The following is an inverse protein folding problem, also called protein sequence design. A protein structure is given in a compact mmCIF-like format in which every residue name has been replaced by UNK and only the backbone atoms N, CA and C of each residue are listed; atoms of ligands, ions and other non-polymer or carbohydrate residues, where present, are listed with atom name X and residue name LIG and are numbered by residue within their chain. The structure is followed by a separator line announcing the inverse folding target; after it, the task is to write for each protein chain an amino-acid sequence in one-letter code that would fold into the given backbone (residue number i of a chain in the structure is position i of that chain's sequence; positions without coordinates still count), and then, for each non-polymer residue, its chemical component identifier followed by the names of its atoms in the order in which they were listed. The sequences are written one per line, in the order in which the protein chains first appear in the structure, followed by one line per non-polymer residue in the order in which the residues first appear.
data_IF_007749068704
#
_entry.id   IF_007749068704
#
_cell.length_a   1.000
_cell.length_b   1.000
_cell.length_c   1.000
_cell.angle_alpha   90.00
_cell.angle_beta   90.00
_cell.angle_gamma   90.00
#
_symmetry.space_group_name_H-M   'P 1'
#
loop_
_entity.id
_entity.type
_entity.pdbx_description
1 polymer ?
#
# COMPACT_ATOMS: atom_id res chain seq x y z
N UNK A 1 -6.21 -8.47 13.35
CA UNK A 1 -4.92 -8.95 13.14
C UNK A 1 -5.37 -8.47 11.46
N UNK A 2 -5.76 -9.01 10.58
CA UNK A 2 -6.34 -8.01 9.29
C UNK A 2 -5.92 -6.39 8.92
N UNK A 3 -7.03 -5.88 9.94
CA UNK A 3 -6.54 -4.44 9.59
C UNK A 3 -5.59 -3.96 10.07
N UNK A 4 -4.68 -4.27 10.59
CA UNK A 4 -2.85 -4.41 11.18
C UNK A 4 -2.01 -3.97 10.44
N UNK A 5 -2.50 -5.12 9.38
CA UNK A 5 -1.54 -5.66 8.02
C UNK A 5 -1.53 -4.36 7.14
N UNK A 6 -2.59 -3.42 7.15
CA UNK A 6 -2.27 -2.04 6.57
C UNK A 6 -1.25 -0.85 6.75
N UNK A 7 -0.75 -1.18 8.23
CA UNK A 7 0.49 -0.70 8.08
C UNK A 7 1.47 -0.56 7.53
N UNK A 8 1.73 -2.27 7.14
CA UNK A 8 2.95 -2.77 6.57
C UNK A 8 3.47 -1.72 5.34
N UNK A 9 2.42 -1.37 4.87
CA UNK A 9 2.69 -0.90 3.11
C UNK A 9 3.32 0.45 3.48
N UNK A 10 2.98 1.00 4.71
CA UNK A 10 2.97 2.70 5.04
C UNK A 10 4.51 2.52 5.46
N UNK A 11 4.88 1.59 6.03
CA UNK A 11 6.75 0.96 6.98
C UNK A 11 7.43 1.20 5.73
N UNK A 12 7.16 0.67 4.82
CA UNK A 12 8.19 -0.18 3.73
C UNK A 12 8.06 1.43 2.57
N UNK A 13 7.18 1.89 2.15
CA UNK A 13 6.96 3.39 1.36
C UNK A 13 7.59 3.88 1.71
N UNK A 14 8.26 4.61 3.46
CA UNK A 14 9.11 5.19 3.92
C UNK A 14 10.14 4.75 3.79
N UNK A 15 10.98 3.47 4.12
CA UNK A 15 11.92 2.75 3.80
C UNK A 15 12.08 2.60 2.27
N UNK A 16 11.70 2.84 1.70
CA UNK A 16 11.94 3.03 0.12
C UNK A 16 12.64 3.89 -0.10
N UNK A 17 11.71 5.31 0.32
CA UNK A 17 12.21 6.28 0.07
C UNK A 17 13.29 7.23 0.33
N UNK A 18 13.36 6.71 1.76
CA UNK A 18 14.77 6.47 2.66
C UNK A 18 16.04 6.04 2.11
N UNK A 19 15.86 5.02 1.54
CA UNK A 19 16.92 4.22 0.74
C UNK A 19 17.30 5.30 -0.39
N UNK A 20 16.25 5.23 -1.14
CA UNK A 20 16.93 6.14 -2.76
C UNK A 20 16.96 7.38 -2.21
N UNK A 21 16.88 8.28 -1.16
CA UNK A 21 17.78 9.73 -0.82
C UNK A 21 19.05 9.50 -0.09
N UNK A 22 19.32 8.47 0.47
CA UNK A 22 20.62 7.80 0.81
C UNK A 22 21.53 7.20 -0.24
N UNK A 23 21.14 6.90 -1.15
CA UNK A 23 21.95 6.20 -2.65
C UNK A 23 22.08 7.51 -3.15
N UNK A 24 21.10 8.55 -3.44
CA UNK A 24 21.76 9.74 -3.75
C UNK A 24 22.75 10.91 -2.80
N UNK A 25 22.32 11.08 -1.94
CA UNK A 25 23.09 12.23 -0.88
C UNK A 25 23.76 11.54 -0.10
N UNK A 26 23.71 10.16 0.53
CA UNK A 26 24.99 9.92 1.34
C UNK A 26 25.01 8.43 1.27
N UNK A 27 25.67 7.85 0.05
CA UNK A 27 26.05 6.93 -0.11
C UNK A 27 26.81 5.97 0.44
N UNK A 28 27.55 6.57 1.52
CA UNK A 28 27.96 5.87 2.25
C UNK A 28 27.08 5.34 3.67
N UNK A 29 26.02 5.31 3.63
CA UNK A 29 24.93 4.82 4.66
C UNK A 29 24.27 3.89 3.89
N UNK A 30 23.97 4.10 2.60
CA UNK A 30 23.53 2.87 2.00
C UNK A 30 24.28 1.43 2.46
N UNK A 31 25.10 1.41 2.75
CA UNK A 31 26.19 0.06 3.22
C UNK A 31 25.36 -0.45 4.48
N UNK A 32 24.58 0.46 5.23
CA UNK A 32 24.17 -0.32 6.75
C UNK A 32 22.56 -1.11 5.94
N UNK A 33 22.09 -1.05 5.10
CA UNK A 33 21.03 -1.81 4.60
C UNK A 33 21.60 -2.91 4.47
N UNK A 34 23.21 -3.28 4.25
CA UNK A 34 23.44 -5.04 3.55
C UNK A 34 23.96 -5.37 5.44
N UNK A 35 23.41 -4.45 6.16
CA UNK A 35 24.40 -5.17 7.80
C UNK A 35 23.38 -5.50 8.14
N UNK A 36 23.57 -6.92 8.95
CA UNK A 36 21.79 -7.38 9.90
C UNK A 36 21.53 -6.66 10.79
N UNK A 37 21.98 -5.57 11.84
CA UNK A 37 21.85 -5.22 12.63
C UNK A 37 20.56 -4.03 12.10
N UNK A 38 20.78 -3.80 11.07
CA UNK A 38 20.59 -2.67 10.43
C UNK A 38 19.04 -2.70 10.04
N UNK A 39 19.06 -3.94 9.12
CA UNK A 39 18.09 -4.97 8.36
C UNK A 39 17.28 -5.38 9.62
N UNK A 40 17.93 -5.42 10.82
CA UNK A 40 16.92 -6.43 11.63
C UNK A 40 16.06 -4.73 12.69
N UNK A 41 16.52 -4.24 12.50
CA UNK A 41 16.14 -2.50 13.00
C UNK A 41 15.05 -2.42 12.36
N UNK A 42 15.08 -1.83 10.80
CA UNK A 42 13.96 -1.70 10.03
C UNK A 42 12.97 -3.07 10.32
N UNK A 43 13.46 -4.01 10.36
CA UNK A 43 12.08 -5.09 10.73
C UNK A 43 11.00 -4.67 11.92
N UNK A 44 12.12 -4.29 13.34
CA UNK A 44 11.23 -4.39 13.95
C UNK A 44 10.58 -3.09 14.30
N UNK A 45 10.80 -1.71 13.41
CA UNK A 45 10.05 -0.98 13.13
C UNK A 45 8.66 -1.06 12.12
N UNK A 46 9.12 -2.08 11.67
CA UNK A 46 7.68 -2.77 10.26
C UNK A 46 6.90 -3.09 11.37
N UNK A 47 7.34 -4.19 12.20
CA UNK A 47 6.08 -4.97 13.53
C UNK A 47 6.05 -3.68 14.52
N UNK A 48 6.48 -3.32 15.11
CA UNK A 48 6.48 -1.99 16.14
C UNK A 48 5.58 -1.16 15.40
N UNK A 49 5.30 -0.84 14.03
CA UNK A 49 3.95 -0.09 14.01
C UNK A 49 3.21 -0.98 13.31
N UNK A 50 2.95 -2.00 13.26
CA UNK A 50 1.87 -3.33 12.82
C UNK A 50 1.45 -3.31 14.36
N UNK A 51 2.31 -3.34 15.27
CA UNK A 51 1.66 -3.61 16.98
C UNK A 51 0.90 -2.42 17.17
N UNK A 52 1.59 -1.25 17.33
CA UNK A 52 0.67 0.15 17.65
C UNK A 52 -0.68 -0.46 16.37
N UNK A 53 -0.99 -0.51 15.51
CA UNK A 53 -2.04 -0.59 14.45
C UNK A 53 -3.06 -1.25 15.19
N UNK A 54 -2.65 -2.59 15.52
CA UNK A 54 -2.92 -3.82 15.78
C UNK A 54 -3.93 -3.19 16.95
N UNK A 55 -3.27 -2.62 17.95
CA UNK A 55 -3.91 -2.16 19.24
C UNK A 55 -4.95 -0.97 19.40
N UNK A 56 -3.96 0.13 18.14
CA UNK A 56 -5.47 1.22 18.03
C UNK A 56 -6.71 0.18 17.37
N UNK A 57 -6.57 -0.54 16.55
CA UNK A 57 -7.80 -1.21 16.25
C UNK A 57 -8.43 -1.92 17.65
N UNK A 58 -8.02 -3.19 17.96
CA UNK A 58 -8.61 -3.52 18.96
C UNK A 58 -9.29 -2.82 20.34
N UNK A 59 -8.52 -1.80 20.78
CA UNK A 59 -8.98 -0.86 21.81
C UNK A 59 -9.06 0.06 21.56
N UNK A 60 -9.16 0.63 20.51
CA UNK A 60 -9.86 2.05 19.90
C UNK A 60 -10.88 2.34 18.98
N UNK A 61 -11.14 1.03 18.53
CA UNK A 61 -12.56 0.74 18.07
C UNK A 61 -13.10 0.22 18.67
N UNK A 62 -14.75 0.41 18.28
CA UNK A 62 -16.00 -0.87 18.65
C UNK A 62 -16.37 -1.80 17.96
N UNK A 63 -16.72 -2.60 17.89
CA UNK A 63 -17.15 -3.79 17.02
C UNK A 63 -17.10 -5.63 17.97
N UNK A 64 -18.40 -5.16 19.45
CA UNK A 64 -18.62 -6.03 20.36
C UNK A 64 -19.91 -6.29 19.84
N UNK A 65 -20.50 -7.68 20.03
CA UNK A 65 -21.43 -8.25 19.73
C UNK A 65 -22.88 -7.64 19.68
N UNK A 66 -23.50 -6.77 20.92
CA UNK A 66 -24.18 -6.42 21.86
C UNK A 66 -24.25 -5.00 21.41
N UNK A 67 -23.30 -4.00 20.88
CA UNK A 67 -23.51 -2.86 20.06
C UNK A 67 -23.96 -2.32 19.03
N UNK A 68 -24.70 -1.43 19.00
CA UNK A 68 -25.61 -1.07 17.81
C UNK A 68 -25.20 -0.87 16.74
N UNK A 69 -24.46 -0.09 16.68
CA UNK A 69 -23.70 0.15 15.31
C UNK A 69 -22.91 -1.38 14.81
N UNK A 70 -22.53 -2.03 15.81
CA UNK A 70 -22.25 -3.78 14.96
C UNK A 70 -23.51 -4.42 14.50
N UNK A 71 -25.12 -4.16 15.01
CA UNK A 71 -25.88 -4.67 14.59
C UNK A 71 -26.51 -4.17 13.62
N UNK A 72 -26.05 -2.85 13.13
CA UNK A 72 -26.99 -2.18 12.00
C UNK A 72 -25.88 -2.54 11.36
N UNK A 73 -24.68 -2.41 11.26
CA UNK A 73 -23.83 -3.19 10.00
C UNK A 73 -24.06 -4.45 9.71
N UNK A 74 -24.31 -5.22 10.82
CA UNK A 74 -24.27 -7.11 10.52
C UNK A 74 -25.75 -7.22 9.43
N UNK A 75 -26.89 -6.36 10.17
CA UNK A 75 -28.04 -6.44 9.13
C UNK A 75 -28.02 -6.08 7.85
N UNK A 76 -27.35 -4.95 7.14
CA UNK A 76 -27.21 -3.99 6.19
C UNK A 76 -26.32 -5.37 5.75
N UNK A 77 -25.02 -5.91 6.13
CA UNK A 77 -24.52 -7.00 5.47
C UNK A 77 -25.42 -8.40 4.95
N UNK A 78 -25.92 -8.49 5.82
CA UNK A 78 -27.23 -10.05 5.74
C UNK A 78 -28.16 -9.85 4.77
N UNK A 79 -28.53 -8.06 4.99
CA UNK A 79 -29.66 -8.04 3.90
C UNK A 79 -29.00 -7.77 2.31
N UNK A 80 -27.83 -7.63 2.09
CA UNK A 80 -27.31 -7.27 0.93
C UNK A 80 -26.27 -8.70 0.46
N UNK A 81 -26.01 -9.09 1.06
CA UNK A 81 -25.32 -10.03 0.94
C UNK A 81 -25.94 -12.17 1.45
N UNK A 82 -26.94 -11.84 2.02
CA UNK A 82 -26.94 -13.28 2.17
C UNK A 82 -26.42 -13.95 3.57
N UNK A 83 -25.66 -13.00 4.37
CA UNK A 83 -24.62 -14.17 4.91
C UNK A 83 -24.36 -13.41 6.34
N UNK A 84 -24.89 -13.81 7.62
CA UNK A 84 -24.92 -13.63 8.75
C UNK A 84 -23.13 -13.50 9.20
N UNK A 85 -22.43 -12.53 9.61
CA UNK A 85 -21.01 -12.60 10.42
C UNK A 85 -20.98 -12.17 11.63
N UNK A 86 -21.10 -13.00 12.89
CA UNK A 86 -21.07 -13.03 14.07
C UNK A 86 -20.06 -12.03 14.66
N UNK A 87 -19.04 -12.57 14.15
CA UNK A 87 -17.72 -12.15 15.12
C UNK A 87 -16.88 -11.19 13.84
N UNK A 88 -15.41 -10.59 14.90
CA UNK A 88 -14.80 -9.62 13.60
C UNK A 88 -15.28 -8.50 13.59
N UNK A 89 -16.25 -7.92 13.72
CA UNK A 89 -16.36 -6.42 13.15
C UNK A 89 -15.58 -5.53 13.80
N UNK A 90 -14.88 -4.28 13.03
CA UNK A 90 -14.53 -2.87 13.44
C UNK A 90 -15.00 -1.84 12.60
N UNK A 91 -15.52 -1.95 13.75
CA UNK A 91 -16.84 -0.37 14.06
C UNK A 91 -16.26 1.12 14.29
N UNK A 92 -16.38 1.89 13.32
CA UNK A 92 -16.15 3.58 13.86
C UNK A 92 -17.66 4.27 14.00
N UNK A 93 -18.18 3.74 15.02
CA UNK A 93 -19.67 4.48 15.58
C UNK A 93 -19.39 5.78 16.00
N UNK A 94 -19.43 6.96 15.36
CA UNK A 94 -19.29 8.19 15.76
C UNK A 94 -20.43 9.18 16.26
N UNK A 95 -21.71 8.02 16.08
CA UNK A 95 -22.89 8.78 16.39
C UNK A 95 -23.63 7.62 17.39
N UNK A 96 -23.50 7.62 18.76
CA UNK A 96 -24.17 6.55 19.68
C UNK A 96 -25.53 7.60 20.09
N UNK A 97 -26.68 6.90 20.04
CA UNK A 97 -27.92 7.52 20.37
C UNK A 97 -27.94 8.95 20.36
N UNK A 98 -27.70 9.35 18.77
CA UNK A 98 -27.63 10.76 18.14
C UNK A 98 -26.70 11.50 19.25
N UNK A 99 -25.86 11.11 19.97
CA UNK A 99 -24.71 11.72 20.90
C UNK A 99 -23.34 11.64 20.17
N UNK A 100 -22.64 12.77 19.85
CA UNK A 100 -21.00 12.29 19.33
C UNK A 100 -20.44 11.58 20.39
N UNK A 101 -19.57 10.69 19.50
CA UNK A 101 -18.66 9.51 20.55
C UNK A 101 -16.62 10.48 20.15
N UNK A 102 -17.04 10.93 21.30
CA UNK A 102 -15.28 11.85 20.95
C UNK A 102 -14.28 10.93 21.08
N UNK A 103 -14.35 9.82 22.28
CA UNK A 103 -13.47 8.20 22.09
C UNK A 103 -13.16 7.90 20.45
N UNK A 104 -14.25 7.25 19.69
CA UNK A 104 -14.16 7.47 18.39
C UNK A 104 -13.16 8.08 17.72
N UNK A 105 -13.58 9.84 17.62
CA UNK A 105 -13.29 10.41 16.82
C UNK A 105 -11.60 10.74 17.23
N UNK A 106 -11.10 11.06 18.21
CA UNK A 106 -9.53 10.56 18.73
C UNK A 106 -9.04 9.49 18.31
N UNK A 107 -9.62 8.30 18.45
CA UNK A 107 -9.22 7.27 17.82
C UNK A 107 -9.15 7.09 16.19
N UNK A 108 -9.73 7.84 15.19
CA UNK A 108 -9.94 7.95 13.77
C UNK A 108 -9.00 9.17 13.48
N UNK A 109 -8.86 10.04 14.32
CA UNK A 109 -7.53 11.48 14.19
C UNK A 109 -6.46 10.60 14.43
N UNK A 110 -6.01 9.59 15.13
CA UNK A 110 -4.63 9.27 15.37
C UNK A 110 -4.56 8.43 14.33
N UNK A 111 -5.28 7.33 13.22
CA UNK A 111 -4.81 6.65 12.28
C UNK A 111 -4.95 8.13 11.29
N UNK A 112 -5.24 8.78 10.92
CA UNK A 112 -4.94 9.98 9.92
C UNK A 112 -4.03 10.93 10.52
N UNK A 113 -3.59 10.89 11.77
CA UNK A 113 -2.24 11.70 11.93
C UNK A 113 -1.05 10.51 11.36
N UNK A 114 -1.28 9.02 11.43
CA UNK A 114 0.07 8.03 11.16
C UNK A 114 -0.03 8.36 9.78
N UNK A 115 -1.12 7.96 9.50
CA UNK A 115 -1.33 7.97 7.81
C UNK A 115 -0.80 9.45 6.76
N UNK A 116 -1.16 10.66 7.67
CA UNK A 116 -0.51 12.03 7.28
C UNK A 116 0.84 11.89 7.19
N UNK A 117 2.02 11.87 8.22
CA UNK A 117 2.91 11.90 9.05
C UNK A 117 3.53 11.01 8.18
N UNK A 118 3.63 9.93 7.59
CA UNK A 118 3.83 8.63 6.71
C UNK A 118 3.98 9.35 5.35
N UNK A 119 2.96 9.82 4.89
CA UNK A 119 3.08 10.32 3.60
C UNK A 119 4.13 11.82 3.20
N UNK A 120 4.16 12.75 4.06
CA UNK A 120 4.08 13.83 4.53
C UNK A 120 6.14 13.60 4.52
N UNK A 121 6.48 12.53 5.21
CA UNK A 121 7.90 11.82 5.15
C UNK A 121 8.36 11.35 3.87
N UNK A 122 7.59 10.27 3.30
CA UNK A 122 7.79 9.70 2.24
C UNK A 122 7.96 10.99 1.43
N UNK A 123 6.82 11.45 1.19
CA UNK A 123 6.76 12.54 0.42
C UNK A 123 7.78 14.04 0.21
N UNK A 124 8.58 14.39 1.54
CA UNK A 124 9.43 15.21 1.54
C UNK A 124 10.61 14.45 1.42
N UNK A 125 11.02 13.10 1.49
CA UNK A 125 11.85 12.47 0.97
C UNK A 125 12.23 11.85 -0.54
N UNK A 126 11.11 12.02 -1.53
CA UNK A 126 10.86 11.58 -2.65
C UNK A 126 11.34 13.10 -3.10
N UNK A 127 10.91 14.14 -2.49
CA UNK A 127 11.14 15.82 -3.27
C UNK A 127 12.50 15.87 -2.98
N UNK A 128 13.22 15.98 -1.80
CA UNK A 128 14.59 16.18 -1.90
C UNK A 128 15.49 14.96 -2.37
N UNK A 129 15.28 13.76 -2.59
CA UNK A 129 15.82 12.84 -3.43
C UNK A 129 15.45 13.55 -4.94
N UNK A 130 14.70 13.91 -5.56
CA UNK A 130 14.45 14.31 -7.02
C UNK A 130 15.50 15.72 -7.01
N UNK A 131 15.41 16.99 -5.74
CA UNK A 131 16.31 17.59 -6.16
C UNK A 131 17.98 17.75 -6.34
N UNK A 132 17.90 16.52 -5.45
CA UNK A 132 20.01 16.38 -5.03
C UNK A 132 20.08 15.54 -6.63
N UNK A 133 19.15 14.62 -7.08
CA UNK A 133 19.36 14.09 -8.55
C UNK A 133 19.95 14.77 -9.76
N UNK A 134 19.15 16.24 -9.39
CA UNK A 134 18.89 17.17 -10.34
C UNK A 134 20.58 18.12 -10.14
N UNK A 135 20.71 18.91 -9.10
CA UNK A 135 21.72 19.48 -8.49
C UNK A 135 23.05 18.86 -8.52
N UNK A 136 23.62 17.29 -8.37
CA UNK A 136 24.41 16.67 -8.23
C UNK A 136 25.18 17.09 -9.44
N UNK A 137 26.35 17.27 -8.97
CA UNK A 137 27.57 17.49 -9.89
C UNK A 137 28.68 16.68 -10.17
N UNK A 138 28.17 15.44 -8.89
CA UNK A 138 28.94 14.23 -8.16
C UNK A 138 28.83 13.34 -9.41
N UNK A 139 28.16 13.29 -9.86
CA UNK A 139 27.12 12.14 -11.35
C UNK A 139 28.00 12.75 -12.77
N UNK A 140 28.07 11.85 -13.08
CA UNK A 140 27.82 11.69 -14.73
C UNK A 140 26.56 11.92 -15.62
N UNK A 141 26.41 12.55 -16.56
CA UNK A 141 24.95 12.77 -17.39
C UNK A 141 24.42 11.30 -17.22
N UNK A 142 25.05 10.35 -17.37
CA UNK A 142 24.68 8.89 -17.98
C UNK A 142 23.90 8.12 -16.42
N UNK A 143 24.62 8.61 -15.61
CA UNK A 143 24.31 8.13 -14.03
C UNK A 143 23.91 8.67 -13.20
N UNK A 144 23.31 9.87 -13.63
CA UNK A 144 22.14 11.23 -13.62
C UNK A 144 20.68 10.10 -14.02
N UNK A 145 21.15 10.28 -15.57
CA UNK A 145 19.85 9.91 -15.84
C UNK A 145 19.32 8.18 -15.23
N UNK A 146 20.33 7.60 -15.07
CA UNK A 146 20.03 5.92 -14.21
C UNK A 146 19.42 6.28 -13.15
N UNK A 147 19.66 7.22 -12.15
CA UNK A 147 19.23 7.24 -11.18
C UNK A 147 17.98 8.16 -11.33
N UNK A 148 17.64 9.08 -12.19
CA UNK A 148 16.59 9.36 -11.78
C UNK A 148 15.35 8.28 -12.75
N UNK A 149 15.76 7.51 -13.93
CA UNK A 149 15.06 6.23 -13.68
C UNK A 149 14.71 5.43 -12.83
N UNK A 150 15.50 4.98 -11.81
CA UNK A 150 15.21 4.12 -11.13
C UNK A 150 14.60 4.87 -10.08
N UNK A 151 14.45 6.46 -10.01
CA UNK A 151 13.79 6.95 -8.86
C UNK A 151 12.25 7.30 -9.36
N UNK A 152 12.05 7.07 -10.38
CA UNK A 152 10.52 7.21 -11.41
C UNK A 152 9.96 6.58 -11.02
N UNK A 153 11.00 5.22 -11.60
CA UNK A 153 10.14 3.82 -11.71
C UNK A 153 9.91 2.88 -10.01
N UNK A 154 10.50 3.50 -8.75
CA UNK A 154 10.12 3.65 -7.78
C UNK A 154 9.18 4.14 -7.20
N UNK A 155 8.66 5.42 -7.67
CA UNK A 155 7.77 6.66 -7.41
C UNK A 155 6.45 6.24 -8.03
N UNK A 156 6.87 5.52 -9.24
CA UNK A 156 5.33 4.98 -9.47
C UNK A 156 5.26 3.40 -8.91
N UNK A 157 5.82 2.84 -8.51
CA UNK A 157 5.42 1.48 -7.59
C UNK A 157 4.80 1.57 -6.44
N UNK A 158 5.14 2.90 -5.65
CA UNK A 158 4.68 3.71 -4.88
C UNK A 158 3.27 4.64 -5.04
N UNK A 159 2.97 4.94 -6.13
CA UNK A 159 1.62 5.66 -6.81
C UNK A 159 0.16 4.31 -6.78
N UNK A 160 0.75 3.04 -7.00
CA UNK A 160 -0.28 1.92 -7.16
C UNK A 160 -0.36 1.74 -5.96
N UNK A 161 0.36 1.24 -4.43
CA UNK A 161 -0.18 1.04 -3.24
C UNK A 161 -1.43 2.91 -2.89
N UNK A 162 -0.69 3.57 -2.73
CA UNK A 162 -1.27 4.53 -2.87
C UNK A 162 -3.30 4.78 -3.67
N UNK A 163 -3.37 3.88 -5.03
CA UNK A 163 -4.75 4.37 -5.55
C UNK A 163 -5.32 3.27 -5.00
N UNK A 164 -4.59 1.92 -5.00
CA UNK A 164 -5.71 0.80 -4.48
C UNK A 164 -5.52 0.05 -3.30
N UNK A 165 -4.80 0.85 -2.21
CA UNK A 165 -4.77 0.70 -0.75
C UNK A 165 -5.00 1.78 0.09
N UNK A 166 -4.18 3.00 -0.02
CA UNK A 166 -3.79 3.85 0.88
C UNK A 166 -5.18 4.57 0.86
N UNK A 167 -6.17 4.95 -0.67
CA UNK A 167 -7.21 6.02 -1.06
C UNK A 167 -8.68 5.19 0.30
N UNK A 168 -8.52 3.95 -0.52
CA UNK A 168 -9.75 3.44 -0.25
C UNK A 168 -9.56 2.76 1.17
N UNK A 169 -8.24 3.09 1.93
CA UNK A 169 -8.49 2.12 3.40
C UNK A 169 -8.63 3.84 3.86
N UNK A 170 -8.13 5.29 3.71
CA UNK A 170 -8.36 6.21 4.29
C UNK A 170 -9.92 7.19 4.15
N UNK A 171 -10.08 6.33 3.01
CA UNK A 171 -12.04 6.93 2.60
C UNK A 171 -12.56 5.82 3.87
N UNK A 172 -12.70 4.85 3.83
CA UNK A 172 -12.94 3.78 5.26
C UNK A 172 -13.00 3.90 6.11
N UNK A 173 -11.75 4.45 6.73
CA UNK A 173 -11.72 5.24 7.86
C UNK A 173 -12.94 6.53 8.33
N UNK A 174 -12.81 7.32 6.96
CA UNK A 174 -13.45 8.35 7.32
C UNK A 174 -14.64 8.29 6.96
N UNK A 175 -15.48 7.68 6.38
CA UNK A 175 -17.08 7.58 5.47
C UNK A 175 -17.57 6.89 6.67
N UNK A 176 -17.43 6.51 7.76
CA UNK A 176 -18.42 6.18 8.84
C UNK A 176 -18.94 7.68 9.79
N UNK A 177 -17.57 8.47 9.90
CA UNK A 177 -17.95 10.01 10.14
C UNK A 177 -18.55 10.55 9.15
N UNK A 178 -18.38 10.75 8.31
CA UNK A 178 -19.58 11.67 7.07
C UNK A 178 -20.95 10.82 7.02
N UNK A 179 -21.30 9.84 7.53
CA UNK A 179 -22.53 9.49 7.47
C UNK A 179 -22.77 8.68 6.56
N UNK A 180 -21.47 8.36 5.72
CA UNK A 180 -21.70 7.56 4.46
C UNK A 180 -21.83 6.14 4.52
N UNK A 181 -23.16 5.59 3.66
CA UNK A 181 -23.18 3.95 3.75
C UNK A 181 -21.99 3.32 3.36
N UNK A 182 -21.54 2.68 4.74
CA UNK A 182 -20.11 1.89 4.72
C UNK A 182 -20.53 0.82 3.94
N UNK A 183 -21.40 -0.20 4.06
CA UNK A 183 -21.23 -1.48 3.36
C UNK A 183 -21.17 -1.33 1.65
N UNK A 184 -21.47 -0.52 1.30
CA UNK A 184 -21.74 -0.27 -0.04
C UNK A 184 -20.48 0.58 -0.72
N UNK A 185 -19.83 1.74 -0.18
CA UNK A 185 -18.42 2.12 -0.77
C UNK A 185 -17.07 1.33 0.09
N UNK A 186 -17.79 0.30 1.18
CA UNK A 186 -16.55 -0.47 2.21
C UNK A 186 -16.29 -1.65 1.16
N UNK A 187 -17.22 -2.41 0.60
CA UNK A 187 -17.00 -3.53 -0.41
C UNK A 187 -16.26 -3.11 -1.63
N UNK A 188 -16.38 -1.42 -2.37
CA UNK A 188 -16.05 -1.04 -3.04
C UNK A 188 -14.23 -0.89 -2.82
N UNK A 189 -13.99 -0.39 -1.68
CA UNK A 189 -12.85 -0.14 -1.07
C UNK A 189 -12.16 -1.44 -0.76
N UNK A 190 -12.61 -2.65 -0.31
CA UNK A 190 -12.48 -4.07 -0.54
C UNK A 190 -11.99 -4.65 -1.76
N UNK A 191 -12.53 -3.72 -2.65
CA UNK A 191 -12.45 -4.53 -4.20
C UNK A 191 -10.97 -4.39 -4.28
N UNK A 192 -10.69 -2.40 -4.25
CA UNK A 192 -9.84 -2.13 -4.67
C UNK A 192 -8.30 -2.23 -4.26
N UNK A 193 -8.72 -3.13 -3.00
CA UNK A 193 -7.65 -3.27 -2.06
C UNK A 193 -7.21 -5.08 -2.40
N UNK A 194 -8.07 -5.50 -2.87
CA UNK A 194 -7.74 -7.40 -2.96
C UNK A 194 -7.75 -7.28 -4.48
N UNK A 195 -7.62 -6.20 -5.45
CA UNK A 195 -6.22 -6.07 -6.27
C UNK A 195 -5.29 -5.41 -6.48
N UNK A 196 -4.83 -4.89 -5.28
CA UNK A 196 -3.46 -4.36 -5.10
C UNK A 196 -1.75 -5.31 -5.11
N UNK A 197 -2.37 -6.80 -5.23
CA UNK A 197 -1.20 -7.80 -5.26
C UNK A 197 -0.97 -8.09 -7.08
N UNK A 198 -2.02 -7.97 -7.63
CA UNK A 198 -1.96 -8.26 -8.95
C UNK A 198 -1.52 -7.39 -9.54
N UNK A 199 -1.93 -5.79 -9.24
CA UNK A 199 -1.08 -4.44 -9.89
C UNK A 199 -0.11 -4.76 -9.16
N UNK A 200 0.86 -5.01 -8.05
CA UNK A 200 2.38 -5.11 -7.55
C UNK A 200 2.50 -6.02 -8.91
N UNK A 201 2.36 -6.88 -9.48
CA UNK A 201 3.48 -7.91 -10.03
C UNK A 201 3.09 -7.45 -11.67
N UNK A 202 1.88 -6.83 -11.98
CA UNK A 202 2.23 -6.36 -13.42
C UNK A 202 2.84 -5.12 -13.68
N UNK A 203 3.18 -4.00 -12.46
CA UNK A 203 3.94 -3.04 -12.29
C UNK A 203 4.83 -3.62 -12.42
N UNK A 204 5.98 -4.21 -11.56
CA UNK A 204 7.37 -4.65 -11.95
C UNK A 204 7.69 -5.45 -13.30
N UNK A 205 6.89 -6.53 -13.79
CA UNK A 205 6.69 -7.08 -15.04
C UNK A 205 6.85 -5.65 -16.13
N UNK A 206 5.80 -4.53 -15.79
CA UNK A 206 5.94 -3.65 -17.11
C UNK A 206 7.06 -2.30 -17.13
N UNK A 207 7.67 -2.57 -15.70
CA UNK A 207 8.62 -0.83 -15.35
C UNK A 207 9.68 -1.43 -15.65
N UNK A 208 10.05 -2.22 -14.98
CA UNK A 208 11.48 -3.38 -15.28
C UNK A 208 11.83 -4.04 -16.32
N UNK A 209 12.95 -2.94 -16.93
CA UNK A 209 13.25 -3.51 -18.44
C UNK A 209 13.76 -4.96 -19.14
N UNK A 210 14.47 -5.89 -17.54
CA UNK A 210 15.04 -6.86 -17.80
C UNK A 210 13.71 -8.00 -17.57
N UNK A 211 12.94 -7.67 -16.71
CA UNK A 211 11.47 -8.51 -17.35
C UNK A 211 11.20 -8.27 -18.45
N UNK A 212 10.88 -7.08 -18.74
CA UNK A 212 10.23 -6.87 -20.31
C UNK A 212 11.17 -7.78 -21.06
N UNK A 213 12.20 -7.52 -21.09
CA UNK A 213 13.27 -8.37 -22.52
C UNK A 213 12.67 -9.88 -22.10
N UNK A 214 12.52 -10.28 -20.73
CA UNK A 214 12.06 -12.02 -20.63
C UNK A 214 10.72 -12.02 -21.54
N UNK A 215 9.80 -11.08 -20.92
CA UNK A 215 8.64 -11.38 -21.34
C UNK A 215 8.39 -11.40 -23.21
N UNK A 216 9.48 -10.55 -23.70
CA UNK A 216 9.70 -10.67 -24.85
C UNK A 216 10.35 -11.60 -25.77
N UNK A 217 11.11 -12.16 -24.94
CA UNK A 217 11.64 -13.23 -25.48
C UNK A 217 11.21 -14.62 -26.07
N UNK A 218 10.08 -14.79 -24.37
CA UNK A 218 8.99 -16.03 -24.41
C UNK A 218 8.07 -15.80 -25.70
N UNK A 219 7.59 -14.61 -25.59
CA UNK A 219 6.51 -14.56 -26.42
C UNK A 219 6.65 -14.44 -27.90
N UNK A 220 8.38 -14.06 -28.36
CA UNK A 220 8.78 -14.42 -29.59
C UNK A 220 8.91 -15.83 -29.50
N UNK A 221 9.15 -16.58 -28.58
CA UNK A 221 9.88 -17.95 -28.44
C UNK A 221 8.42 -18.42 -28.44
N UNK A 222 7.21 -18.59 -28.51
CA UNK A 222 5.47 -18.64 -28.71
C UNK A 222 5.54 -18.54 -29.69
N UNK A 223 5.66 -17.54 -30.54
CA UNK A 223 5.29 -17.33 -31.88
C UNK A 223 5.72 -18.24 -33.21
N UNK A 224 7.29 -18.13 -32.61
CA UNK A 224 7.88 -18.88 -33.36
C UNK A 224 8.01 -20.60 -33.87
N UNK A 225 7.68 -21.15 -32.35
CA UNK A 225 7.06 -22.38 -31.79
C UNK A 225 5.88 -22.96 -32.94
N UNK A 226 4.90 -21.79 -32.55
CA UNK A 226 3.14 -21.67 -33.49
C UNK A 226 3.72 -21.89 -34.87
N UNK A 227 4.19 -20.91 -35.46
CA UNK A 227 4.62 -20.62 -36.77
C UNK A 227 5.30 -21.99 -37.44
N UNK A 228 6.44 -22.77 -36.62
CA UNK A 228 6.92 -23.90 -36.73
C UNK A 228 6.10 -25.00 -37.29
N UNK A 229 5.02 -25.33 -36.31
CA UNK A 229 4.49 -26.06 -36.36
C UNK A 229 3.59 -26.16 -37.44
N UNK A 230 2.96 -25.27 -37.89
CA UNK A 230 2.05 -24.73 -39.12
C UNK A 230 2.62 -25.09 -40.29
N UNK A 231 3.91 -25.16 -40.47
CA UNK A 231 4.33 -25.21 -41.52
C UNK A 231 5.15 -26.43 -41.71
N UNK A 232 5.05 -27.54 -40.50
CA UNK A 232 5.51 -28.61 -40.45
C UNK A 232 4.01 -29.89 -41.04
N UNK A 233 2.87 -29.18 -40.81
CA UNK A 233 1.43 -29.31 -40.72
C UNK A 233 1.10 -29.10 -42.71
N UNK A 234 1.50 -28.02 -42.97
CA UNK A 234 1.74 -27.58 -44.20
C UNK A 234 1.90 -28.82 -45.82
N UNK A 235 3.13 -29.03 -44.62
CA UNK A 235 4.48 -29.82 -45.86
C UNK A 235 3.97 -31.48 -45.59
N UNK A 236 2.78 -31.79 -45.04
CA UNK A 236 2.77 -33.05 -45.19
C UNK A 236 1.20 -33.63 -45.42
#
# INVERSE_FOLDING_TARGET
FYCACFAVPFALMNIHFLYRYWVVRYPHLVSLFTKLPFVLLLCLICIAEWILWYYLCIFGLTGEKDEIGTQLLREEYQKKYGKWIEDGWLVMDHWKDDYFDGHVFVVQALFDVVIATSFIFSSTLACLTFYHIKQSEKFSVQAQNLQLKLFIAVTAQTVIPLIFVYIPYFCCLNFPFLGLPVVQRGAFCSLLIACFPAWGAVIVLVLMPDYQRGISGIVKRQFRSAYKMDNVIIRT
#
